data_IF_024485867807
#
_entry.id   IF_024485867807
#
_cell.length_a   1.000
_cell.length_b   1.000
_cell.length_c   1.000
_cell.angle_alpha   90.00
_cell.angle_beta   90.00
_cell.angle_gamma   90.00
#
_symmetry.space_group_name_H-M   'P 1'
#
loop_
_entity.id
_entity.type
_entity.pdbx_description
1 polymer ?
#
# COMPACT_ATOMS: atom_id res chain seq x y z
N UNK A 1 37.93 -3.72 -8.89
CA UNK A 1 37.27 -5.32 -7.93
C UNK A 1 35.89 -5.52 -8.40
N UNK A 2 36.85 -6.96 -8.77
CA UNK A 2 35.70 -7.98 -9.38
C UNK A 2 35.29 -8.79 -8.39
N UNK A 3 33.69 -8.61 -8.26
CA UNK A 3 32.78 -8.90 -7.53
C UNK A 3 32.58 -10.73 -7.50
N UNK A 4 33.54 -10.75 -6.44
CA UNK A 4 34.00 -12.51 -6.68
C UNK A 4 32.60 -13.03 -6.27
N UNK A 5 31.59 -13.90 -6.78
CA UNK A 5 30.36 -14.64 -6.41
C UNK A 5 29.52 -13.92 -5.68
N UNK A 6 28.14 -13.44 -6.34
CA UNK A 6 26.74 -13.92 -6.01
C UNK A 6 26.52 -14.94 -5.94
N UNK A 7 25.94 -15.20 -4.90
CA UNK A 7 24.66 -16.59 -4.64
C UNK A 7 24.36 -16.95 -6.01
N UNK A 8 24.27 -18.12 -6.97
CA UNK A 8 23.79 -18.34 -8.02
C UNK A 8 21.68 -18.48 -7.29
N UNK A 9 21.61 -17.70 -8.86
CA UNK A 9 19.64 -17.88 -8.11
C UNK A 9 19.12 -18.99 -7.75
N UNK A 10 19.49 -20.01 -7.55
CA UNK A 10 19.41 -21.74 -7.27
C UNK A 10 19.39 -21.40 -5.49
N UNK A 11 20.49 -20.50 -4.98
CA UNK A 11 20.62 -20.82 -3.49
C UNK A 11 19.59 -19.83 -3.05
N UNK A 12 19.35 -18.39 -3.59
CA UNK A 12 18.34 -17.85 -2.79
C UNK A 12 16.85 -18.74 -3.01
N UNK A 13 16.24 -19.65 -4.17
CA UNK A 13 15.25 -20.28 -3.86
C UNK A 13 15.90 -21.33 -2.96
N UNK A 14 16.47 -22.12 -2.72
CA UNK A 14 16.57 -22.97 -1.73
C UNK A 14 16.60 -22.44 -0.61
N UNK A 15 17.15 -21.14 -0.04
CA UNK A 15 16.90 -20.41 1.08
C UNK A 15 15.58 -19.95 1.51
N UNK A 16 14.54 -19.48 0.03
CA UNK A 16 13.47 -19.14 0.69
C UNK A 16 12.41 -20.40 0.84
N UNK A 17 13.11 -21.40 0.09
CA UNK A 17 12.02 -22.32 0.27
C UNK A 17 11.99 -23.29 1.54
N UNK A 18 13.08 -23.35 2.19
CA UNK A 18 13.30 -23.61 3.92
C UNK A 18 12.44 -23.02 4.41
N UNK A 19 11.24 -22.29 4.25
CA UNK A 19 10.42 -21.53 5.14
C UNK A 19 10.39 -21.07 6.04
N UNK A 20 12.02 -20.80 5.84
CA UNK A 20 12.47 -19.66 7.23
C UNK A 20 12.98 -18.32 6.79
N UNK A 21 12.51 -17.13 7.41
CA UNK A 21 12.39 -16.11 7.37
C UNK A 21 14.17 -15.63 7.21
N UNK A 22 13.94 -14.55 5.95
CA UNK A 22 15.28 -14.06 6.01
C UNK A 22 15.87 -13.07 6.73
N UNK A 23 17.18 -12.22 7.10
CA UNK A 23 17.29 -11.80 7.43
C UNK A 23 17.65 -10.79 6.87
N UNK A 24 17.48 -8.89 7.63
CA UNK A 24 17.53 -7.90 6.83
C UNK A 24 19.53 -8.19 6.19
N UNK A 25 20.18 -8.63 6.47
CA UNK A 25 21.29 -8.35 5.39
C UNK A 25 21.27 -9.31 4.62
N UNK A 26 20.48 -10.85 4.96
CA UNK A 26 20.69 -11.37 3.58
C UNK A 26 19.63 -10.80 2.33
N UNK A 27 18.09 -10.38 3.01
CA UNK A 27 17.28 -8.89 1.79
C UNK A 27 18.39 -8.57 1.16
N UNK A 28 19.48 -7.62 1.78
CA UNK A 28 20.14 -6.43 0.86
C UNK A 28 20.96 -7.30 0.50
N UNK A 29 21.57 -8.86 0.36
CA UNK A 29 22.08 -9.53 -0.26
C UNK A 29 21.27 -9.73 -1.87
N UNK A 30 20.42 -10.21 -1.45
CA UNK A 30 19.22 -10.58 -2.28
C UNK A 30 18.99 -9.79 -3.57
N UNK A 31 18.95 -8.64 -3.01
CA UNK A 31 18.40 -7.25 -3.76
C UNK A 31 19.85 -6.74 -4.38
N UNK A 32 20.86 -7.01 -3.76
CA UNK A 32 22.18 -6.83 -4.88
C UNK A 32 22.80 -7.70 -6.00
N UNK A 33 22.42 -9.25 -5.27
CA UNK A 33 22.74 -10.16 -6.46
C UNK A 33 21.91 -10.70 -7.08
N UNK A 34 20.54 -10.61 -7.20
CA UNK A 34 19.86 -11.00 -7.97
C UNK A 34 19.08 -9.67 -9.18
N UNK A 35 19.37 -10.11 -10.49
CA UNK A 35 19.09 -8.70 -11.87
C UNK A 35 17.11 -8.95 -11.63
N UNK A 36 16.56 -7.91 -11.66
CA UNK A 36 15.15 -7.37 -12.01
C UNK A 36 14.32 -9.00 -12.18
N UNK A 37 14.45 -9.81 -12.98
CA UNK A 37 13.62 -10.87 -13.99
C UNK A 37 13.88 -11.83 -12.91
N UNK A 38 15.21 -12.44 -12.18
CA UNK A 38 15.33 -13.50 -11.52
C UNK A 38 14.61 -12.56 -10.16
N UNK A 39 14.38 -11.35 -9.56
CA UNK A 39 13.38 -11.24 -8.38
C UNK A 39 12.34 -11.40 -8.65
N UNK A 40 11.44 -10.97 -10.29
CA UNK A 40 10.51 -11.14 -10.42
C UNK A 40 9.84 -12.68 -9.99
N UNK A 41 10.48 -14.05 -10.63
CA UNK A 41 10.61 -14.97 -10.96
C UNK A 41 10.14 -15.72 -9.34
N UNK A 42 11.37 -15.50 -8.83
CA UNK A 42 11.55 -15.48 -7.26
C UNK A 42 10.40 -15.71 -6.66
N UNK A 43 9.78 -14.14 -6.85
CA UNK A 43 8.80 -13.45 -5.98
C UNK A 43 7.66 -14.78 -6.70
N UNK A 44 7.40 -14.77 -8.14
CA UNK A 44 6.14 -15.62 -8.17
C UNK A 44 5.87 -16.74 -8.28
N UNK A 45 7.43 -17.58 -8.05
CA UNK A 45 7.40 -19.20 -7.22
C UNK A 45 6.87 -18.94 -5.78
N UNK A 46 6.85 -17.95 -5.08
CA UNK A 46 7.15 -18.09 -3.79
C UNK A 46 5.33 -17.56 -3.42
N UNK A 47 4.86 -16.48 -4.57
CA UNK A 47 3.16 -16.23 -4.28
C UNK A 47 2.45 -17.59 -4.71
N UNK A 48 3.08 -18.09 -5.91
CA UNK A 48 2.39 -19.22 -6.57
C UNK A 48 2.59 -20.69 -5.52
N UNK A 49 3.55 -20.51 -4.84
CA UNK A 49 3.26 -21.87 -3.93
C UNK A 49 2.36 -21.29 -2.55
N UNK A 50 1.91 -20.05 -2.34
CA UNK A 50 1.34 -19.93 -1.00
C UNK A 50 -0.04 -19.92 -1.47
N UNK A 51 -0.77 -18.98 -2.75
CA UNK A 51 -1.87 -19.16 -3.40
C UNK A 51 -1.71 -19.84 -4.52
N UNK A 52 -1.28 -20.61 -5.07
CA UNK A 52 -1.58 -21.24 -6.66
C UNK A 52 -1.73 -19.88 -7.60
N UNK A 53 -2.27 -20.28 -8.83
CA UNK A 53 -2.87 -19.93 -9.77
C UNK A 53 -4.40 -18.93 -9.22
N UNK A 54 -4.61 -18.88 -8.26
CA UNK A 54 -5.73 -17.81 -7.83
C UNK A 54 -5.61 -16.33 -7.53
N UNK A 55 -6.17 -15.70 -8.58
CA UNK A 55 -6.07 -14.07 -8.38
C UNK A 55 -7.46 -13.62 -7.70
N UNK A 56 -7.43 -13.29 -6.36
CA UNK A 56 -8.66 -12.96 -5.95
C UNK A 56 -8.21 -11.19 -5.80
N UNK A 57 -9.89 -10.41 -6.14
CA UNK A 57 -10.00 -9.21 -6.13
C UNK A 57 -11.08 -8.74 -5.00
N UNK A 58 -11.03 -7.55 -4.24
CA UNK A 58 -11.78 -6.85 -3.25
C UNK A 58 -12.99 -5.61 -4.55
N UNK A 59 -14.37 -5.55 -4.62
CA UNK A 59 -14.44 -4.16 -4.72
C UNK A 59 -14.73 -3.00 -3.78
N UNK A 60 -13.61 -2.23 -3.67
CA UNK A 60 -13.19 -1.21 -2.67
C UNK A 60 -13.81 0.28 -3.22
N UNK A 61 -14.58 0.87 -2.01
CA UNK A 61 -15.03 2.27 -2.01
C UNK A 61 -14.52 3.13 -1.38
N UNK A 62 -13.46 4.15 -1.40
CA UNK A 62 -12.67 5.02 -0.63
C UNK A 62 -13.58 6.32 -0.30
N UNK A 63 -13.88 6.55 0.86
CA UNK A 63 -14.53 7.54 1.27
C UNK A 63 -13.80 8.40 1.80
N UNK A 64 -13.28 9.52 1.49
CA UNK A 64 -12.23 10.42 1.68
C UNK A 64 -12.82 11.38 2.39
N UNK A 65 -12.99 11.49 3.75
CA UNK A 65 -13.50 12.21 4.45
C UNK A 65 -13.27 13.73 4.78
N UNK A 66 -12.07 13.96 4.85
CA UNK A 66 -11.60 15.20 4.69
C UNK A 66 -10.28 15.35 3.91
N UNK A 67 -9.98 16.10 3.68
CA UNK A 67 -8.49 16.62 2.88
C UNK A 67 -7.45 17.35 4.01
N UNK A 68 -8.49 18.13 5.24
CA UNK A 68 -7.68 19.17 5.88
C UNK A 68 -6.41 18.16 6.45
N UNK A 69 -5.36 18.67 7.08
CA UNK A 69 -4.53 18.02 7.32
C UNK A 69 -3.50 18.66 7.79
N UNK A 70 -2.67 18.25 9.13
CA UNK A 70 -1.95 19.09 10.12
C UNK A 70 -0.80 18.26 9.55
N UNK A 71 -0.54 17.15 9.19
CA UNK A 71 0.80 16.68 8.54
C UNK A 71 1.28 17.38 7.52
N UNK A 72 0.93 17.93 6.46
CA UNK A 72 1.43 18.43 5.52
C UNK A 72 2.65 17.62 4.57
N UNK A 73 2.08 16.19 4.18
CA UNK A 73 3.38 15.54 3.76
C UNK A 73 4.19 15.55 2.42
N UNK A 74 5.42 15.81 2.30
CA UNK A 74 5.95 16.27 1.16
C UNK A 74 5.29 15.18 0.10
N UNK A 75 5.40 14.12 -0.11
CA UNK A 75 4.42 13.21 -1.17
C UNK A 75 3.48 13.53 -1.17
N UNK A 76 2.80 13.96 -0.34
CA UNK A 76 0.99 13.79 -0.59
C UNK A 76 0.39 14.66 -1.18
N UNK A 77 -0.18 15.16 -2.34
CA UNK A 77 -0.91 15.53 -2.97
C UNK A 77 -2.32 16.02 -3.21
N UNK A 78 -2.83 15.00 -1.88
CA UNK A 78 -4.38 15.27 -1.26
C UNK A 78 -4.45 16.06 -0.20
N UNK A 79 -3.49 16.82 0.41
CA UNK A 79 -3.59 17.77 1.51
C UNK A 79 -3.99 19.10 1.44
N UNK A 80 -5.09 19.76 2.29
CA UNK A 80 -4.97 20.69 2.78
C UNK A 80 -4.39 21.60 3.84
N UNK A 81 -3.85 22.36 4.07
CA UNK A 81 -2.73 22.83 5.62
C UNK A 81 -4.23 23.01 6.29
N UNK A 82 -4.59 22.69 7.41
CA UNK A 82 -5.09 23.41 8.69
C UNK A 82 -5.30 24.98 8.76
N UNK A 83 -4.56 25.23 8.52
CA UNK A 83 -4.19 27.24 8.49
C UNK A 83 -5.35 27.49 7.31
N UNK A 84 -5.28 26.73 6.11
CA UNK A 84 -6.49 27.22 5.52
C UNK A 84 -8.09 26.83 5.28
N UNK A 85 -8.17 26.31 6.37
CA UNK A 85 -9.41 26.20 7.09
C UNK A 85 -10.55 27.26 6.64
N UNK A 86 -11.58 27.18 6.54
CA UNK A 86 -12.55 28.43 5.94
C UNK A 86 -12.04 29.42 5.30
N UNK A 87 -10.58 29.46 4.75
CA UNK A 87 -10.09 30.58 3.38
C UNK A 87 -9.82 30.17 2.40
N UNK A 88 -9.97 29.06 2.07
CA UNK A 88 -9.84 28.01 0.69
C UNK A 88 -10.84 27.13 0.70
N UNK A 89 -10.91 27.52 -0.68
CA UNK A 89 -11.93 26.67 -1.35
C UNK A 89 -12.03 25.19 -1.87
N UNK A 90 -10.10 24.38 -1.69
CA UNK A 90 -9.78 23.38 -1.87
C UNK A 90 -9.56 22.70 -1.04
N UNK A 91 -10.36 22.98 0.21
CA UNK A 91 -10.70 21.82 1.47
C UNK A 91 -11.91 21.47 1.72
N UNK A 92 -12.33 20.09 1.86
CA UNK A 92 -13.35 20.01 2.34
C UNK A 92 -13.17 19.02 3.91
N UNK A 93 -14.21 18.54 4.58
CA UNK A 93 -14.91 17.98 5.33
C UNK A 93 -16.25 17.34 5.28
N UNK A 94 -16.24 16.17 5.20
CA UNK A 94 -17.71 15.40 4.92
C UNK A 94 -18.33 15.30 6.38
N UNK A 95 -19.70 15.77 6.19
CA UNK A 95 -20.23 15.08 7.65
C UNK A 95 -20.63 13.77 8.08
N UNK A 96 -21.13 13.00 9.32
CA UNK A 96 -21.38 12.25 9.22
C UNK A 96 -22.14 11.38 8.57
N UNK A 97 -23.50 12.46 8.29
CA UNK A 97 -24.91 11.97 7.61
C UNK A 97 -24.15 12.09 5.71
N UNK A 98 -23.24 12.57 5.39
CA UNK A 98 -22.48 12.67 4.03
C UNK A 98 -21.39 11.09 3.44
N UNK A 99 -21.23 10.70 5.21
CA UNK A 99 -20.27 9.90 5.11
C UNK A 99 -21.14 8.23 4.72
N UNK A 100 -22.42 8.46 5.90
CA UNK A 100 -23.27 7.24 5.26
C UNK A 100 -24.21 7.72 3.92
N UNK A 101 -24.15 8.69 3.58
CA UNK A 101 -24.64 8.30 2.06
C UNK A 101 -23.64 7.52 0.90
N UNK A 102 -22.94 7.76 1.37
CA UNK A 102 -21.44 7.53 0.62
C UNK A 102 -21.37 5.83 1.07
N UNK A 103 -21.39 5.60 2.23
CA UNK A 103 -21.70 4.21 2.13
C UNK A 103 -22.75 3.55 1.78
N UNK A 104 -24.21 4.04 1.79
CA UNK A 104 -25.16 3.36 0.83
C UNK A 104 -24.85 3.40 -0.29
N UNK A 105 -24.53 4.35 -1.16
CA UNK A 105 -24.16 4.36 -2.04
C UNK A 105 -22.86 3.16 -2.94
N UNK A 106 -21.85 3.12 -1.46
CA UNK A 106 -20.74 2.10 -2.17
C UNK A 106 -21.64 0.44 -1.80
N UNK A 107 -22.09 0.57 -1.46
CA UNK A 107 -23.50 -0.48 -1.06
C UNK A 107 -24.31 -0.89 -2.44
N UNK A 108 -24.81 0.14 -2.86
CA UNK A 108 -25.83 -0.04 -3.97
C UNK A 108 -25.14 -0.56 -5.63
N UNK A 109 -23.61 0.16 -5.52
CA UNK A 109 -22.57 -0.15 -6.38
C UNK A 109 -21.98 -1.99 -5.75
N UNK A 110 -22.38 -2.46 -4.95
CA UNK A 110 -22.09 -4.05 -4.80
C UNK A 110 -20.57 -4.15 -3.99
N UNK A 111 -19.98 -3.04 -3.91
CA UNK A 111 -18.41 -2.40 -3.00
C UNK A 111 -18.74 -4.13 -1.86
N UNK A 112 -17.29 -4.67 -1.60
CA UNK A 112 -17.08 -5.71 -0.83
C UNK A 112 -16.32 -4.86 0.65
N UNK A 113 -15.84 -4.03 0.01
CA UNK A 113 -14.93 -3.41 1.52
C UNK A 113 -15.30 -1.93 1.15
N UNK A 114 -14.94 -1.10 2.56
CA UNK A 114 -15.22 0.36 2.35
C UNK A 114 -13.70 0.51 3.40
N UNK A 115 -13.21 1.80 2.55
CA UNK A 115 -11.92 2.45 3.22
C UNK A 115 -12.34 3.78 3.38
N UNK A 116 -12.43 4.15 4.21
CA UNK A 116 -12.45 5.35 5.32
C UNK A 116 -10.70 5.83 5.84
N UNK A 117 -10.64 6.74 4.99
CA UNK A 117 -9.41 7.85 4.88
C UNK A 117 -9.51 9.16 4.26
N UNK A 118 -8.32 9.50 4.82
CA UNK A 118 -8.23 11.52 5.03
C UNK A 118 -7.12 11.94 5.90
N UNK A 119 -6.81 13.31 5.48
CA UNK A 119 -6.29 14.43 6.12
C UNK A 119 -6.06 14.06 7.52
N UNK A 120 -5.40 14.49 8.16
CA UNK A 120 -4.95 14.49 9.59
C UNK A 120 -5.95 15.69 10.39
N UNK A 121 -7.20 15.78 10.55
CA UNK A 121 -7.71 16.84 10.34
C UNK A 121 -8.22 16.95 12.11
N UNK A 122 -7.35 17.76 12.83
CA UNK A 122 -6.90 18.05 14.10
C UNK A 122 -9.06 19.05 14.87
N UNK A 123 -10.13 18.98 14.20
CA UNK A 123 -11.35 19.86 14.70
C UNK A 123 -11.58 18.28 14.68
N UNK A 124 -11.70 17.36 14.26
CA UNK A 124 -12.34 16.09 14.15
C UNK A 124 -11.79 15.39 15.67
N UNK A 125 -12.59 14.72 15.86
CA UNK A 125 -13.29 13.67 17.43
C UNK A 125 -11.71 12.60 17.23
#
# INVERSE_FOLDING_TARGET
MELMGGYPEEYWFDQLNADKPITYSESLKLMEELDLFSLMDLGNQLTSRQVGNVVSYAVSYNINYSNYCAASCPICAFYVPMALKGRSNKGYELSVDDVRKEVEKAKSLGSTEIHIVGGFNSDLP
#
